data_IF_636765070835
#
_entry.id   IF_636765070835
#
_cell.length_a   1.000
_cell.length_b   1.000
_cell.length_c   1.000
_cell.angle_alpha   90.00
_cell.angle_beta   90.00
_cell.angle_gamma   90.00
#
_symmetry.space_group_name_H-M   'P 1'
#
loop_
_entity.id
_entity.type
_entity.pdbx_description
1 polymer ?
#
# COMPACT_ATOMS: atom_id res chain seq x y z
N UNK A 1 16.82 -6.45 30.93
CA UNK A 1 15.59 -6.86 30.22
C UNK A 1 15.32 -6.82 28.67
N UNK A 2 15.06 -7.60 27.78
CA UNK A 2 14.96 -7.28 26.50
C UNK A 2 13.97 -6.29 26.44
N UNK A 3 13.99 -5.08 25.60
CA UNK A 3 12.77 -4.95 25.35
C UNK A 3 12.06 -5.05 23.83
N UNK A 4 13.17 -4.95 22.43
CA UNK A 4 11.97 -5.10 21.28
C UNK A 4 13.57 -5.76 20.68
N UNK A 5 13.06 -6.86 19.54
CA UNK A 5 14.09 -7.48 18.77
C UNK A 5 13.87 -6.80 17.48
N UNK A 6 15.18 -6.72 16.86
CA UNK A 6 15.04 -5.99 15.13
C UNK A 6 15.57 -6.87 14.54
N UNK A 7 14.88 -7.62 13.84
CA UNK A 7 16.14 -8.50 12.71
C UNK A 7 15.61 -7.92 11.07
N UNK A 8 17.59 -8.26 11.36
CA UNK A 8 16.80 -7.39 9.39
C UNK A 8 16.29 -8.54 8.29
N UNK A 9 15.82 -7.52 7.37
CA UNK A 9 15.18 -8.71 5.84
C UNK A 9 15.78 -10.26 5.70
N UNK A 10 16.97 -9.83 5.74
CA UNK A 10 17.90 -11.00 5.09
C UNK A 10 17.97 -11.67 6.33
N UNK A 11 17.98 -11.82 7.63
CA UNK A 11 17.83 -13.11 8.25
C UNK A 11 19.31 -13.00 9.28
N UNK A 12 20.26 -12.77 8.61
CA UNK A 12 21.44 -12.65 9.28
C UNK A 12 21.82 -11.43 10.48
N UNK A 13 21.27 -10.67 10.27
CA UNK A 13 21.47 -9.77 11.62
C UNK A 13 20.00 -9.32 12.81
N UNK A 14 20.62 -9.62 13.98
CA UNK A 14 19.65 -9.06 14.61
C UNK A 14 20.30 -8.01 15.82
N UNK A 15 19.64 -6.68 16.26
CA UNK A 15 19.93 -6.24 17.32
C UNK A 15 19.08 -6.32 18.30
N UNK A 16 18.98 -6.37 19.38
CA UNK A 16 18.37 -6.84 20.67
C UNK A 16 18.32 -5.45 21.25
N UNK A 17 17.40 -4.97 21.18
CA UNK A 17 17.06 -4.11 22.38
C UNK A 17 16.97 -4.18 23.81
N UNK A 18 17.92 -3.19 24.77
CA UNK A 18 17.22 -3.33 25.86
C UNK A 18 16.70 -1.71 26.86
N UNK A 19 15.82 -2.75 28.02
CA UNK A 19 14.74 -1.40 28.35
C UNK A 19 15.22 -0.11 29.24
N UNK A 20 16.93 -0.56 29.58
CA UNK A 20 17.75 0.44 29.72
C UNK A 20 18.57 1.22 29.05
N UNK A 21 18.65 1.10 27.84
CA UNK A 21 19.25 1.18 27.04
C UNK A 21 20.59 0.82 26.84
N UNK A 22 20.92 -0.38 27.49
CA UNK A 22 22.14 -1.25 26.92
C UNK A 22 21.57 -2.38 25.77
N UNK A 23 22.34 -2.11 24.55
CA UNK A 23 21.93 -3.01 23.40
C UNK A 23 23.02 -3.97 22.89
N UNK A 24 22.38 -5.30 22.50
CA UNK A 24 23.41 -6.62 21.85
C UNK A 24 23.32 -6.80 20.25
N UNK A 25 24.58 -7.53 20.09
CA UNK A 25 24.33 -7.82 18.38
C UNK A 25 24.43 -9.46 18.60
N UNK A 26 23.52 -9.93 17.44
CA UNK A 26 23.45 -11.12 17.31
C UNK A 26 24.04 -11.26 15.91
N UNK A 27 24.47 -11.74 15.09
CA UNK A 27 24.93 -12.41 14.24
C UNK A 27 24.29 -13.73 13.45
N UNK A 28 23.05 -14.15 13.30
CA UNK A 28 22.01 -15.34 13.66
C UNK A 28 22.80 -16.32 12.09
N UNK A 29 23.71 -15.85 11.31
CA UNK A 29 24.11 -16.76 10.50
C UNK A 29 25.84 -17.60 10.94
N UNK A 30 26.02 -16.84 11.79
CA UNK A 30 27.19 -17.36 12.33
C UNK A 30 27.53 -18.04 13.66
N UNK A 31 26.80 -17.35 14.76
CA UNK A 31 26.69 -17.27 16.50
C UNK A 31 25.75 -16.75 16.73
N UNK A 32 24.80 -17.39 17.62
CA UNK A 32 24.11 -17.20 18.30
C UNK A 32 24.42 -16.78 19.58
N UNK A 33 25.35 -16.28 19.64
CA UNK A 33 26.25 -15.48 21.32
C UNK A 33 26.26 -13.60 21.04
N UNK A 34 25.01 -13.09 22.11
CA UNK A 34 24.75 -11.85 21.85
C UNK A 34 26.21 -11.13 22.52
N UNK A 35 26.65 -9.93 21.76
CA UNK A 35 27.77 -9.25 21.55
C UNK A 35 27.23 -8.10 22.29
N UNK A 36 27.66 -7.29 22.99
CA UNK A 36 27.54 -5.85 23.59
C UNK A 36 27.35 -4.77 22.59
N UNK A 37 27.34 -3.76 22.22
CA UNK A 37 27.12 -2.68 21.72
C UNK A 37 27.33 -1.24 22.41
N UNK A 38 28.75 -1.17 22.80
CA UNK A 38 28.47 -0.22 23.99
C UNK A 38 28.61 1.12 22.83
N UNK A 39 28.90 1.37 21.80
CA UNK A 39 28.09 2.76 21.04
C UNK A 39 27.16 3.42 21.25
N UNK A 40 26.04 2.04 21.28
CA UNK A 40 24.72 2.25 21.21
C UNK A 40 24.14 2.45 22.73
N UNK A 41 25.18 2.94 23.85
CA UNK A 41 24.92 3.35 25.15
C UNK A 41 23.79 4.40 25.43
N UNK A 42 22.59 4.05 25.76
CA UNK A 42 21.98 5.65 25.80
C UNK A 42 20.99 5.81 26.28
N UNK A 43 20.08 6.16 25.07
CA UNK A 43 18.42 6.70 25.12
C UNK A 43 18.26 4.54 24.89
N UNK A 44 16.76 4.52 24.84
CA UNK A 44 16.17 3.28 24.34
C UNK A 44 15.93 2.63 22.75
N UNK A 45 16.28 2.25 22.52
CA UNK A 45 15.71 1.79 21.33
C UNK A 45 14.35 1.31 20.73
N UNK A 46 13.82 2.48 20.42
CA UNK A 46 12.70 2.20 19.54
C UNK A 46 12.20 1.65 18.22
N UNK A 47 13.15 2.10 17.16
CA UNK A 47 12.63 1.73 15.79
C UNK A 47 14.09 1.50 15.41
N UNK A 48 14.43 0.68 14.23
CA UNK A 48 15.40 0.33 13.67
C UNK A 48 15.09 0.38 12.31
N UNK A 49 15.75 1.32 10.87
CA UNK A 49 15.39 0.95 10.02
C UNK A 49 16.75 0.20 8.92
N UNK A 50 16.51 -1.19 8.64
CA UNK A 50 17.87 -1.31 8.16
C UNK A 50 17.92 -1.25 6.84
N UNK A 51 19.30 -0.98 6.25
CA UNK A 51 19.47 -0.60 4.38
C UNK A 51 19.11 -2.15 3.94
N UNK A 52 18.38 -1.99 2.87
CA UNK A 52 17.90 -2.91 2.20
C UNK A 52 19.03 -3.33 1.25
N UNK A 53 19.67 -2.48 0.51
CA UNK A 53 20.69 -2.47 -0.51
C UNK A 53 22.64 -2.93 -0.39
N UNK A 54 22.88 -2.24 0.70
CA UNK A 54 24.04 -1.85 0.97
C UNK A 54 24.42 -2.97 2.09
N UNK A 55 23.67 -3.92 2.55
CA UNK A 55 24.50 -4.96 3.61
C UNK A 55 24.26 -6.48 2.64
N UNK A 56 25.21 -6.78 3.46
CA UNK A 56 25.41 -8.44 3.32
C UNK A 56 25.25 -8.81 4.60
N UNK A 57 26.76 -10.43 4.85
CA UNK A 57 26.07 -11.43 5.42
C UNK A 57 26.97 -10.71 7.12
N UNK A 58 27.99 -10.03 6.56
CA UNK A 58 29.44 -9.69 7.30
C UNK A 58 29.00 -8.43 7.74
N UNK A 59 28.45 -7.24 7.15
CA UNK A 59 28.20 -5.96 7.56
C UNK A 59 26.84 -5.83 7.80
N UNK A 60 25.84 -5.32 8.57
CA UNK A 60 24.33 -4.86 8.46
C UNK A 60 24.40 -3.67 7.50
N UNK A 61 25.29 -2.94 6.31
CA UNK A 61 25.20 -1.55 5.88
C UNK A 61 24.64 -0.42 6.67
N UNK A 62 24.80 0.94 6.44
CA UNK A 62 24.49 1.84 7.67
C UNK A 62 22.87 1.72 7.68
N UNK A 63 22.75 1.71 8.87
CA UNK A 63 20.79 1.79 9.25
C UNK A 63 20.76 2.56 9.92
N UNK A 64 19.43 2.92 10.34
CA UNK A 64 18.90 4.56 10.98
C UNK A 64 18.32 3.74 12.25
N UNK A 65 18.27 4.14 13.48
CA UNK A 65 17.98 4.33 14.91
C UNK A 65 17.27 5.50 15.08
N UNK A 66 15.86 5.25 15.70
CA UNK A 66 14.53 5.65 16.31
C UNK A 66 15.13 5.73 17.71
N UNK A 67 15.10 6.53 18.76
CA UNK A 67 15.65 6.53 20.03
C UNK A 67 13.99 7.12 20.71
N UNK A 68 14.25 6.62 22.27
CA UNK A 68 12.95 7.08 23.12
C UNK A 68 13.05 8.66 24.01
N UNK A 69 14.44 9.05 23.07
CA UNK A 69 14.35 10.59 23.04
C UNK A 69 13.98 11.22 21.90
N UNK A 70 13.19 11.05 20.88
CA UNK A 70 13.31 11.62 19.74
C UNK A 70 14.75 11.90 19.18
N UNK A 71 15.31 11.38 19.06
CA UNK A 71 16.78 11.33 18.21
C UNK A 71 16.94 10.27 16.96
N UNK A 72 17.37 10.82 15.95
CA UNK A 72 17.99 9.63 15.05
C UNK A 72 19.25 9.59 15.03
N UNK A 73 20.06 8.41 15.03
CA UNK A 73 21.43 7.71 14.71
C UNK A 73 21.26 7.22 13.52
N UNK A 74 22.47 7.00 12.76
CA UNK A 74 23.06 5.99 12.25
C UNK A 74 24.12 5.26 12.42
N UNK A 75 24.15 4.35 12.30
CA UNK A 75 25.02 2.90 12.69
C UNK A 75 25.34 2.33 11.55
N UNK A 76 27.00 1.72 11.61
CA UNK A 76 27.00 0.76 10.89
C UNK A 76 27.35 -0.66 12.12
N UNK A 77 27.45 -1.89 11.91
CA UNK A 77 27.93 -2.93 12.29
C UNK A 77 28.61 -4.03 10.90
N UNK A 78 30.08 -4.08 11.17
CA UNK A 78 30.46 -4.73 10.59
C UNK A 78 31.71 -5.82 11.10
N UNK A 79 32.06 -7.74 10.58
CA UNK A 79 32.16 -8.65 11.46
C UNK A 79 32.26 -8.87 12.61
N UNK A 80 30.53 -7.63 13.21
CA UNK A 80 30.40 -8.10 14.43
C UNK A 80 30.94 -7.11 15.53
N UNK A 81 32.01 -6.03 15.04
CA UNK A 81 32.11 -4.82 15.53
C UNK A 81 31.00 -3.89 15.31
N UNK A 82 30.94 -3.08 16.38
CA UNK A 82 30.53 -1.44 16.04
C UNK A 82 31.03 -0.81 15.10
N UNK A 83 31.04 -0.30 14.41
CA UNK A 83 31.92 0.52 13.34
C UNK A 83 31.96 2.26 14.17
N UNK A 84 30.43 2.32 13.97
CA UNK A 84 30.31 3.45 14.56
C UNK A 84 28.94 3.55 14.84
N UNK A 85 28.25 4.23 15.65
CA UNK A 85 26.82 4.94 16.52
C UNK A 85 26.79 6.13 16.41
N UNK A 86 26.63 7.15 15.35
CA UNK A 86 26.30 8.74 15.48
C UNK A 86 24.65 9.10 15.36
N UNK A 87 25.11 10.27 16.20
CA UNK A 87 23.50 11.39 16.33
C UNK A 87 23.49 12.04 15.29
N UNK A 88 22.71 11.65 14.23
CA UNK A 88 22.44 12.53 12.95
C UNK A 88 21.09 13.78 12.91
N UNK A 89 20.41 13.61 13.79
CA UNK A 89 19.23 14.87 13.79
C UNK A 89 18.61 14.57 15.78
N UNK A 90 18.09 15.56 15.88
CA UNK A 90 17.17 15.37 17.16
C UNK A 90 16.09 16.35 16.77
N UNK A 91 14.80 15.49 16.97
CA UNK A 91 13.54 15.95 17.15
C UNK A 91 13.86 17.28 18.34
N UNK A 92 13.61 19.01 17.86
CA UNK A 92 13.73 19.96 18.67
C UNK A 92 12.46 20.20 19.16
N UNK A 93 11.12 20.03 18.99
CA UNK A 93 9.85 20.68 19.48
C UNK A 93 9.03 19.54 20.28
N UNK A 94 9.68 18.23 19.80
CA UNK A 94 9.06 16.92 20.64
C UNK A 94 9.91 15.86 21.08
N UNK A 95 9.85 15.74 22.73
CA UNK A 95 10.77 14.89 23.09
C UNK A 95 10.01 13.15 23.14
N UNK A 96 9.38 13.23 22.16
CA UNK A 96 8.42 11.94 22.04
C UNK A 96 9.16 10.57 21.40
N UNK A 97 9.17 9.49 21.45
CA UNK A 97 10.14 8.87 20.89
C UNK A 97 9.86 8.03 19.97
N UNK A 98 10.52 8.27 18.78
CA UNK A 98 10.53 7.64 17.48
C UNK A 98 9.95 6.39 17.37
N UNK A 99 9.32 5.98 17.24
CA UNK A 99 8.62 4.11 17.19
C UNK A 99 8.89 3.92 15.99
N UNK A 100 8.79 4.55 14.88
CA UNK A 100 8.99 3.74 13.35
C UNK A 100 10.27 4.91 12.47
N UNK A 101 10.53 4.04 11.29
CA UNK A 101 11.50 4.50 10.83
C UNK A 101 11.33 3.95 9.39
N UNK A 102 11.22 4.41 8.42
CA UNK A 102 11.21 3.70 6.89
C UNK A 102 12.02 4.37 6.42
N UNK A 103 12.68 4.07 5.12
CA UNK A 103 12.98 4.58 4.07
C UNK A 103 13.32 3.96 2.76
N UNK A 104 13.24 4.86 1.53
CA UNK A 104 12.87 4.27 0.49
C UNK A 104 13.93 5.19 -0.34
N UNK A 105 14.73 4.64 -1.66
CA UNK A 105 15.54 5.20 -2.85
C UNK A 105 14.59 6.03 -3.88
N UNK A 106 15.20 7.46 -3.67
CA UNK A 106 14.62 7.97 -5.62
C UNK A 106 15.03 7.39 -6.84
N UNK A 107 14.34 7.04 -7.36
CA UNK A 107 14.52 6.64 -9.12
C UNK A 107 16.14 7.06 -9.61
N UNK A 108 16.94 6.69 -10.30
CA UNK A 108 17.78 7.57 -11.21
C UNK A 108 16.73 8.44 -11.82
N UNK A 109 16.87 9.67 -11.64
CA UNK A 109 16.30 10.63 -12.77
C UNK A 109 17.35 11.17 -14.02
N UNK A 110 17.12 11.09 -14.97
CA UNK A 110 17.73 10.60 -16.48
C UNK A 110 18.84 12.01 -17.20
N UNK A 111 19.47 11.72 -17.84
CA UNK A 111 20.12 12.09 -19.39
C UNK A 111 21.56 12.65 -18.61
N UNK A 112 21.78 13.40 -17.32
CA UNK A 112 23.03 14.07 -17.18
C UNK A 112 23.34 12.54 -16.02
N UNK A 113 23.88 11.10 -16.42
CA UNK A 113 24.86 10.63 -15.78
C UNK A 113 25.74 11.18 -15.46
N UNK A 114 26.02 12.12 -14.29
CA UNK A 114 27.59 12.32 -13.09
C UNK A 114 26.81 11.32 -11.96
N UNK A 115 27.35 9.74 -12.30
CA UNK A 115 27.47 8.88 -11.28
C UNK A 115 26.53 9.31 -10.00
N UNK A 116 25.04 8.70 -10.31
CA UNK A 116 24.94 8.08 -9.24
C UNK A 116 24.58 8.84 -7.66
N UNK A 117 24.66 9.88 -7.38
CA UNK A 117 24.12 10.89 -6.33
C UNK A 117 22.67 9.52 -5.56
N UNK A 118 22.96 9.20 -4.73
CA UNK A 118 21.72 8.48 -4.35
C UNK A 118 20.64 9.24 -3.55
N UNK A 119 19.67 9.62 -3.82
CA UNK A 119 18.78 10.29 -3.06
C UNK A 119 17.55 9.88 -2.12
N UNK A 120 17.61 9.58 -0.77
CA UNK A 120 16.85 9.02 0.08
C UNK A 120 15.86 9.99 0.38
N UNK A 121 14.19 8.98 0.40
CA UNK A 121 13.34 9.34 1.63
C UNK A 121 13.18 8.24 2.61
N UNK A 122 13.32 9.59 4.11
CA UNK A 122 13.36 8.73 5.09
C UNK A 122 11.20 9.37 5.76
N UNK A 123 11.18 8.32 6.49
CA UNK A 123 9.90 9.12 7.28
C UNK A 123 10.30 8.47 8.31
N UNK A 124 9.94 9.01 9.28
CA UNK A 124 10.32 9.14 10.95
C UNK A 124 8.30 8.99 11.82
N UNK A 125 8.02 7.97 12.18
CA UNK A 125 6.92 8.23 13.17
C UNK A 125 6.75 8.53 14.44
N UNK A 126 6.48 9.29 14.95
CA UNK A 126 5.98 9.55 16.55
C UNK A 126 4.60 8.61 17.14
N UNK A 127 4.46 8.40 18.25
CA UNK A 127 2.92 8.88 18.22
C UNK A 127 1.65 9.36 18.14
N UNK A 128 2.14 10.75 17.42
CA UNK A 128 1.16 12.04 17.29
C UNK A 128 1.63 12.60 16.07
N UNK A 129 2.79 12.10 15.78
CA UNK A 129 3.69 12.98 14.32
C UNK A 129 4.42 11.98 13.86
N UNK A 130 4.14 12.03 12.60
CA UNK A 130 5.47 11.53 11.28
C UNK A 130 6.32 12.75 10.49
N UNK A 131 7.34 12.98 10.45
CA UNK A 131 8.11 13.50 9.61
C UNK A 131 9.13 12.90 8.25
N UNK A 132 9.20 14.09 7.20
CA UNK A 132 9.60 13.79 5.90
C UNK A 132 10.73 14.28 5.55
N UNK A 133 11.48 13.78 5.59
CA UNK A 133 12.87 14.10 5.05
C UNK A 133 13.46 13.74 3.68
N UNK A 134 13.96 14.04 2.82
CA UNK A 134 14.39 14.24 1.30
C UNK A 134 15.29 14.61 1.51
N UNK A 135 16.82 13.67 1.61
CA UNK A 135 18.30 14.40 0.61
C UNK A 135 18.88 13.58 0.53
N UNK A 136 20.00 13.56 0.23
CA UNK A 136 21.47 12.72 0.01
C UNK A 136 22.97 13.39 -0.55
N UNK A 137 23.78 12.93 -0.65
CA UNK A 137 24.09 11.28 -0.87
C UNK A 137 24.25 10.33 -0.04
N UNK A 138 24.21 11.09 1.30
CA UNK A 138 24.84 9.95 2.81
C UNK A 138 23.61 10.35 3.91
N UNK A 139 22.96 10.10 4.88
CA UNK A 139 22.32 10.15 5.78
C UNK A 139 22.62 11.39 6.45
N UNK A 140 23.95 11.80 6.69
CA UNK A 140 24.49 13.16 7.38
C UNK A 140 24.01 14.65 6.38
N UNK A 141 24.38 14.28 5.30
CA UNK A 141 24.02 15.28 4.07
C UNK A 141 22.42 15.31 3.89
N UNK A 142 21.44 14.36 4.17
CA UNK A 142 20.48 14.62 4.49
C UNK A 142 19.96 14.84 5.14
N UNK A 143 20.18 14.98 6.88
CA UNK A 143 19.58 15.67 8.12
C UNK A 143 20.33 16.98 7.90
N UNK A 144 21.40 17.26 7.62
CA UNK A 144 21.85 18.69 7.57
C UNK A 144 21.09 19.53 7.11
N UNK A 145 19.74 19.52 6.46
CA UNK A 145 19.16 20.21 5.65
C UNK A 145 18.09 20.47 6.35
N UNK A 146 17.90 20.19 7.66
CA UNK A 146 16.83 20.51 8.01
C UNK A 146 16.57 20.85 9.43
N UNK A 147 17.76 21.52 9.92
CA UNK A 147 18.37 22.62 11.24
C UNK A 147 17.08 23.55 11.22
N UNK A 148 16.49 24.18 10.57
CA UNK A 148 15.22 24.73 10.39
C UNK A 148 13.50 24.17 11.26
N UNK A 149 14.29 22.86 11.17
CA UNK A 149 12.74 21.93 11.56
C UNK A 149 11.69 21.49 10.34
N UNK A 150 11.79 19.95 9.63
CA UNK A 150 11.46 19.36 8.78
C UNK A 150 10.15 19.43 9.01
N UNK A 151 9.60 18.84 7.23
CA UNK A 151 7.91 18.78 7.51
C UNK A 151 7.34 17.65 8.44
N UNK A 152 6.22 17.77 8.93
CA UNK A 152 5.32 16.85 9.21
C UNK A 152 3.82 17.33 9.31
N UNK A 153 3.52 16.18 9.91
CA UNK A 153 1.74 16.11 10.05
C UNK A 153 1.62 15.64 11.46
N UNK A 154 0.76 15.95 11.69
CA UNK A 154 0.29 15.93 13.78
C UNK A 154 -1.28 15.35 13.40
N UNK A 155 -1.25 14.35 14.41
CA UNK A 155 -2.99 14.11 14.41
C UNK A 155 -2.95 13.68 16.44
N UNK A 156 -4.36 14.06 16.70
CA UNK A 156 -4.17 14.18 18.20
C UNK A 156 -4.09 12.46 19.01
N UNK A 157 -3.69 12.68 19.88
CA UNK A 157 -3.68 11.27 20.50
C UNK A 157 -2.52 11.11 22.00
N UNK A 158 -2.83 10.45 22.61
CA UNK A 158 -2.22 10.00 23.88
C UNK A 158 -1.27 8.40 23.97
N UNK A 159 -1.25 7.73 22.81
CA UNK A 159 -1.05 6.41 22.29
C UNK A 159 0.85 7.06 22.69
N UNK A 160 1.62 5.61 23.58
CA UNK A 160 2.79 5.83 23.54
C UNK A 160 3.65 4.90 22.91
N UNK A 161 2.89 3.98 21.90
CA UNK A 161 3.78 3.48 20.87
C UNK A 161 3.31 4.23 19.39
N UNK A 162 3.58 3.49 18.35
CA UNK A 162 3.09 3.66 17.22
C UNK A 162 3.68 2.61 16.28
N UNK A 163 2.81 2.25 14.92
CA UNK A 163 3.74 1.28 13.79
C UNK A 163 3.66 1.59 12.56
N UNK A 164 5.01 2.20 11.73
CA UNK A 164 5.06 2.19 10.52
C UNK A 164 5.21 1.67 9.37
N UNK A 165 4.61 1.61 8.08
CA UNK A 165 5.20 0.66 7.71
C UNK A 165 4.84 0.80 6.44
N UNK A 166 5.75 0.62 5.14
CA UNK A 166 5.82 0.98 3.61
C UNK A 166 5.51 -0.57 3.22
N UNK A 167 3.92 -0.52 2.57
CA UNK A 167 3.88 -1.54 1.63
C UNK A 167 4.64 -1.68 -0.04
N UNK A 168 5.58 -2.68 0.18
CA UNK A 168 5.86 -2.71 -1.58
C UNK A 168 5.58 -4.29 -2.04
N UNK A 169 5.51 -3.79 -3.09
CA UNK A 169 5.31 -5.09 -4.09
C UNK A 169 6.81 -5.80 -4.40
N UNK A 170 6.61 -7.18 -4.03
CA UNK A 170 7.97 -7.72 -3.97
C UNK A 170 9.65 -6.88 -3.92
N UNK A 171 10.38 -7.38 -4.98
CA UNK A 171 11.33 -6.34 -4.28
C UNK A 171 11.44 -4.59 -4.75
N UNK A 172 10.15 -4.57 -5.24
CA UNK A 172 10.00 -2.92 -5.94
C UNK A 172 10.14 -1.82 -4.72
N UNK A 173 9.89 -0.67 -5.44
CA UNK A 173 10.04 0.41 -4.55
C UNK A 173 8.30 0.51 -3.52
N UNK A 174 8.74 1.15 -2.34
CA UNK A 174 7.15 1.85 -1.69
C UNK A 174 6.24 2.21 -2.48
N UNK A 175 4.81 2.04 -2.64
CA UNK A 175 4.27 2.85 -3.19
C UNK A 175 3.07 3.54 -2.35
N UNK A 176 2.80 3.60 -1.06
CA UNK A 176 2.05 3.21 -0.09
C UNK A 176 2.68 3.36 1.37
N UNK A 177 2.22 3.79 2.40
CA UNK A 177 2.52 4.04 3.94
C UNK A 177 1.17 3.30 4.48
N UNK A 178 1.35 2.86 5.65
CA UNK A 178 0.50 2.98 7.04
C UNK A 178 1.19 3.50 8.34
N UNK A 179 0.32 4.00 9.38
CA UNK A 179 0.36 4.64 10.07
C UNK A 179 -0.33 4.08 11.41
N UNK A 180 0.15 3.63 12.02
CA UNK A 180 -0.89 3.58 13.52
C UNK A 180 -0.96 4.91 14.27
N UNK A 181 -2.32 5.59 14.65
CA UNK A 181 -2.38 7.01 15.33
C UNK A 181 -3.57 6.45 16.25
N UNK A 182 -3.56 7.41 17.57
CA UNK A 182 -4.48 7.45 18.21
C UNK A 182 -5.94 7.34 17.84
N UNK A 183 -6.07 8.16 16.55
CA UNK A 183 -7.49 8.41 16.00
C UNK A 183 -7.83 7.34 15.37
N UNK A 184 -6.84 6.69 14.52
CA UNK A 184 -7.30 5.70 13.61
C UNK A 184 -5.91 5.44 12.88
N UNK A 185 -6.14 4.51 11.77
CA UNK A 185 -5.35 4.08 10.44
C UNK A 185 -5.01 5.41 9.96
N UNK A 186 -3.98 6.04 9.61
CA UNK A 186 -3.33 6.87 8.54
C UNK A 186 -2.38 6.08 7.34
N UNK A 187 -3.43 5.97 6.66
CA UNK A 187 -2.69 5.74 5.25
C UNK A 187 -2.33 6.59 3.71
N UNK A 188 -1.63 6.50 3.00
CA UNK A 188 -1.23 7.29 1.85
C UNK A 188 -0.58 7.25 0.93
N UNK A 189 -0.60 7.44 -0.41
CA UNK A 189 -0.07 6.91 -1.49
C UNK A 189 1.95 7.47 -1.39
N UNK A 190 2.66 7.16 -1.78
CA UNK A 190 4.05 7.07 -2.41
C UNK A 190 4.45 7.78 -3.86
N UNK A 191 4.79 8.61 -4.13
CA UNK A 191 4.97 8.67 -5.69
C UNK A 191 6.82 9.74 -5.68
N UNK A 192 7.36 9.06 -5.59
CA UNK A 192 9.03 9.60 -6.10
C UNK A 192 9.03 10.16 -7.11
N UNK A 193 8.97 11.33 -7.93
CA UNK A 193 9.55 11.97 -8.59
C UNK A 193 11.04 13.46 -8.91
N UNK A 194 10.62 14.08 -8.95
CA UNK A 194 11.69 15.66 -8.81
C UNK A 194 11.67 15.89 -7.56
N UNK A 195 11.00 15.31 -6.14
CA UNK A 195 10.97 16.65 -5.35
C UNK A 195 12.07 16.42 -4.07
N UNK A 196 12.21 17.90 -3.66
CA UNK A 196 13.84 18.23 -3.15
C UNK A 196 12.92 18.33 -1.81
N UNK A 197 14.34 18.80 -1.00
CA UNK A 197 14.02 18.84 0.69
C UNK A 197 13.23 19.50 0.66
N UNK A 198 12.17 19.41 1.91
CA UNK A 198 11.02 20.33 2.18
C UNK A 198 9.82 20.21 1.00
N UNK A 199 9.58 19.38 0.39
CA UNK A 199 8.51 18.80 -0.43
C UNK A 199 7.98 17.95 0.02
N UNK A 200 6.93 17.16 -0.22
CA UNK A 200 6.06 16.17 0.06
C UNK A 200 6.47 14.76 -0.61
N UNK A 201 6.58 13.65 -0.32
CA UNK A 201 6.45 12.50 -1.62
C UNK A 201 5.20 11.50 -1.20
N UNK A 202 4.36 12.25 -0.09
CA UNK A 202 3.10 11.41 0.18
C UNK A 202 2.06 12.35 -0.49
N UNK A 203 0.93 11.40 -0.77
CA UNK A 203 -0.09 12.14 -1.62
C UNK A 203 -1.55 10.69 -0.95
N UNK A 204 -2.84 11.29 -1.48
CA UNK A 204 -4.02 10.41 -1.23
C UNK A 204 -4.20 10.01 0.02
N UNK A 205 -4.08 11.18 1.25
CA UNK A 205 -3.82 10.45 2.70
C UNK A 205 -5.87 10.16 3.03
N UNK A 206 -5.77 9.42 3.83
CA UNK A 206 -7.05 9.20 4.56
C UNK A 206 -6.92 9.07 6.22
N UNK A 207 -7.45 9.23 6.48
CA UNK A 207 -7.57 8.37 8.42
C UNK A 207 -9.34 7.79 8.66
N UNK A 208 -8.77 6.71 8.83
CA UNK A 208 -9.91 5.75 9.10
C UNK A 208 -9.95 5.44 10.72
N UNK A 209 -10.98 5.71 11.30
CA UNK A 209 -10.98 5.72 12.67
C UNK A 209 -11.06 4.14 13.07
N UNK A 210 -10.97 4.19 14.44
CA UNK A 210 -11.00 2.83 14.71
C UNK A 210 -12.49 2.48 15.14
N UNK A 211 -12.96 0.90 14.64
CA UNK A 211 -14.62 1.12 15.38
C UNK A 211 -14.32 1.37 16.31
N UNK A 212 -15.71 1.48 17.37
CA UNK A 212 -15.53 1.23 18.52
C UNK A 212 -16.82 0.68 18.91
N UNK A 213 -16.61 -0.37 20.30
CA UNK A 213 -16.92 -1.38 20.63
C UNK A 213 -17.98 -1.06 21.20
N UNK A 214 -19.31 -1.53 21.27
CA UNK A 214 -20.24 -1.42 22.14
C UNK A 214 -20.47 -1.70 23.24
N UNK A 215 -20.15 -0.83 24.18
CA UNK A 215 -20.24 -1.04 25.52
C UNK A 215 -19.94 0.33 26.59
N UNK A 216 -20.77 0.08 27.91
CA UNK A 216 -20.41 1.80 28.08
C UNK A 216 -19.16 2.49 28.63
N UNK A 217 -18.23 2.11 27.88
CA UNK A 217 -17.19 3.58 28.16
C UNK A 217 -16.22 3.15 26.61
N UNK A 218 -17.30 4.70 26.34
CA UNK A 218 -17.07 4.97 24.80
C UNK A 218 -15.90 5.29 24.45
N UNK A 219 -14.77 4.37 24.31
CA UNK A 219 -13.19 4.78 23.81
C UNK A 219 -13.17 4.32 22.76
N UNK A 220 -12.53 4.73 21.94
CA UNK A 220 -11.77 4.10 20.65
C UNK A 220 -10.85 2.69 20.87
N UNK A 221 -11.19 1.29 20.28
CA UNK A 221 -10.17 0.23 20.87
C UNK A 221 -8.87 0.77 19.69
N UNK A 222 -7.65 0.80 20.06
CA UNK A 222 -6.51 0.89 19.54
C UNK A 222 -5.99 -0.88 18.96
N UNK A 223 -5.68 -0.99 17.91
CA UNK A 223 -4.88 -2.03 17.55
C UNK A 223 -3.41 -2.04 18.08
N UNK A 224 -3.16 -3.21 18.91
CA UNK A 224 -1.51 -3.83 19.25
C UNK A 224 -0.51 -3.53 18.38
N UNK A 225 -1.31 -4.08 17.08
CA UNK A 225 -0.57 -3.70 15.52
C UNK A 225 -0.82 -3.50 14.40
N UNK A 226 -0.65 -3.55 13.21
CA UNK A 226 -1.10 -3.01 11.71
C UNK A 226 0.15 -3.19 10.89
N UNK A 227 -0.33 -4.05 9.99
CA UNK A 227 0.53 -4.47 9.02
C UNK A 227 -0.14 -4.54 7.66
N UNK A 228 0.61 -3.87 6.62
CA UNK A 228 -0.36 -3.54 5.17
C UNK A 228 0.20 -4.74 4.34
N UNK A 229 -1.04 -5.10 3.54
CA UNK A 229 -1.00 -5.84 2.11
C UNK A 229 -1.29 -4.90 1.47
N UNK A 230 -1.39 -5.71 -0.15
CA UNK A 230 -1.38 -5.07 -1.58
C UNK A 230 -3.19 -4.47 -1.24
N UNK A 231 -4.15 -4.65 -1.01
CA UNK A 231 -5.41 -4.16 -0.81
C UNK A 231 -5.75 -3.91 0.67
N UNK A 232 -4.84 -4.32 1.78
CA UNK A 232 -5.98 -4.38 3.07
C UNK A 232 -4.82 -3.69 4.10
N UNK A 233 -5.64 -3.66 4.83
CA UNK A 233 -4.53 -3.44 6.10
C UNK A 233 -4.99 -4.72 7.09
N UNK A 234 -4.62 -5.05 7.87
CA UNK A 234 -4.55 -6.15 8.99
C UNK A 234 -4.14 -5.16 10.23
N UNK A 235 -5.24 -4.83 11.06
CA UNK A 235 -4.96 -4.56 12.28
C UNK A 235 -5.34 -5.58 13.32
N UNK A 236 -3.99 -5.94 13.87
CA UNK A 236 -4.39 -6.76 15.44
C UNK A 236 -4.53 -5.84 16.33
N UNK A 237 -6.04 -6.71 17.26
CA UNK A 237 -6.38 -6.12 18.67
C UNK A 237 -5.98 -7.09 19.55
N UNK A 238 -6.00 -6.91 20.96
CA UNK A 238 -6.01 -7.82 22.13
C UNK A 238 -7.11 -8.58 21.78
N UNK A 239 -8.35 -9.04 20.76
CA UNK A 239 -9.12 -9.61 20.96
C UNK A 239 -9.77 -10.66 19.84
N UNK A 240 -8.94 -9.59 18.40
CA UNK A 240 -9.55 -9.82 17.43
C UNK A 240 -7.93 -9.53 16.25
N UNK A 241 -8.28 -9.81 14.96
CA UNK A 241 -7.92 -9.77 14.12
C UNK A 241 -9.21 -9.49 12.94
N UNK A 242 -8.55 -7.89 12.56
CA UNK A 242 -9.72 -7.36 11.32
C UNK A 242 -8.70 -6.71 10.19
N UNK A 243 -9.28 -6.93 8.82
CA UNK A 243 -9.27 -6.92 7.85
C UNK A 243 -9.77 -5.56 7.51
N UNK A 244 -9.33 -4.49 6.73
CA UNK A 244 -9.34 -3.62 6.28
C UNK A 244 -9.53 -2.82 4.77
N UNK A 245 -10.40 -2.93 3.87
CA UNK A 245 -10.09 -2.63 2.33
C UNK A 245 -9.87 -1.20 1.85
N UNK A 246 -8.58 -1.08 1.49
CA UNK A 246 -7.37 0.03 1.55
C UNK A 246 -8.75 0.66 0.87
N UNK A 247 -9.51 0.04 -0.51
CA UNK A 247 -9.84 1.08 -1.82
C UNK A 247 -11.57 1.73 -1.02
N UNK A 248 -11.85 0.48 -0.53
CA UNK A 248 -13.57 0.85 0.33
C UNK A 248 -13.31 1.49 1.89
N UNK A 249 -12.64 1.20 2.22
CA UNK A 249 -12.55 1.60 3.49
C UNK A 249 -13.62 0.59 4.49
N UNK A 250 -14.08 -0.58 4.11
CA UNK A 250 -14.98 -1.08 4.80
C UNK A 250 -13.80 -2.36 5.70
N UNK A 251 -14.45 -3.23 6.64
CA UNK A 251 -13.93 -4.09 6.88
C UNK A 251 -14.71 -5.10 6.62
N UNK A 252 -14.10 -5.98 5.62
CA UNK A 252 -13.78 -7.47 4.56
C UNK A 252 -14.11 -8.36 5.72
N UNK A 253 -12.95 -8.39 6.43
CA UNK A 253 -12.88 -9.92 7.37
C UNK A 253 -12.69 -9.34 9.04
N UNK A 254 -12.82 -10.50 9.90
CA UNK A 254 -12.91 -10.01 11.20
C UNK A 254 -12.85 -11.63 12.11
N UNK A 255 -11.91 -11.66 12.98
CA UNK A 255 -11.92 -13.07 13.44
C UNK A 255 -11.41 -12.10 15.13
N UNK A 256 -12.43 -12.87 15.92
CA UNK A 256 -12.46 -12.59 17.52
C UNK A 256 -11.58 -14.23 17.71
N UNK A 257 -10.76 -13.97 19.00
CA UNK A 257 -10.21 -15.16 19.74
C UNK A 257 -11.47 -15.13 21.00
N UNK A 258 -11.74 -15.32 20.49
CA UNK A 258 -13.23 -15.80 21.86
C UNK A 258 -12.69 -16.64 22.96
N UNK A 259 -11.97 -17.55 22.97
CA UNK A 259 -11.35 -18.13 24.02
C UNK A 259 -9.79 -18.05 24.40
N UNK A 260 -9.90 -16.78 25.45
CA UNK A 260 -8.95 -16.01 25.86
C UNK A 260 -8.18 -16.77 26.83
N UNK A 261 -8.27 -18.37 27.56
CA UNK A 261 -7.48 -19.23 27.98
C UNK A 261 -7.22 -19.78 27.25
N UNK A 262 -7.24 -19.97 25.69
CA UNK A 262 -6.32 -20.96 24.91
C UNK A 262 -5.10 -19.93 23.94
N UNK A 263 -5.92 -18.86 23.93
CA UNK A 263 -5.80 -17.93 22.59
C UNK A 263 -4.19 -16.64 23.56
N UNK A 264 -4.93 -16.59 25.34
CA UNK A 264 -4.43 -14.96 25.16
C UNK A 264 -4.76 -13.83 25.00
N UNK A 265 -4.31 -12.98 25.22
CA UNK A 265 -4.14 -11.14 25.13
C UNK A 265 -3.15 -11.90 23.63
N UNK A 266 -3.77 -10.75 22.51
CA UNK A 266 -2.66 -11.20 21.24
C UNK A 266 -1.63 -9.70 21.84
N UNK A 267 -0.35 -9.49 21.70
CA UNK A 267 0.87 -9.14 22.26
C UNK A 267 1.20 -8.24 20.68
N UNK A 268 1.22 -8.55 19.99
CA UNK A 268 1.99 -7.92 18.40
C UNK A 268 1.63 -9.02 16.95
N UNK A 269 1.97 -8.23 16.47
CA UNK A 269 2.22 -8.80 15.13
C UNK A 269 3.77 -8.39 14.45
N UNK A 270 3.76 -8.83 13.57
CA UNK A 270 5.37 -8.50 12.48
C UNK A 270 4.97 -9.52 11.51
N UNK A 271 6.01 -8.60 10.08
CA UNK A 271 6.28 -9.71 8.67
C UNK A 271 7.25 -10.01 8.85
N UNK A 272 7.47 -11.15 7.85
CA UNK A 272 8.72 -11.75 7.63
C UNK A 272 9.13 -10.45 6.79
N UNK A 273 9.72 -9.88 6.42
CA UNK A 273 10.17 -9.16 5.42
C UNK A 273 10.77 -9.99 4.20
N UNK A 274 11.39 -11.20 4.18
CA UNK A 274 11.77 -11.97 3.50
C UNK A 274 10.75 -13.11 2.79
N UNK A 275 10.14 -13.58 3.79
CA UNK A 275 8.94 -14.26 2.96
C UNK A 275 7.24 -13.43 2.66
N UNK A 276 7.38 -12.28 3.21
CA UNK A 276 6.25 -11.14 3.14
C UNK A 276 4.87 -11.99 3.89
N UNK A 277 5.38 -13.24 4.67
CA UNK A 277 4.23 -13.98 5.30
C UNK A 277 3.84 -12.59 6.60
N UNK A 278 2.52 -12.81 7.15
CA UNK A 278 2.23 -12.42 8.62
C UNK A 278 1.71 -13.26 9.80
N UNK A 279 2.93 -12.49 11.02
CA UNK A 279 2.74 -13.48 12.20
C UNK A 279 1.91 -12.71 13.52
N UNK A 280 0.93 -13.18 13.78
CA UNK A 280 0.64 -12.74 15.12
C UNK A 280 0.88 -13.54 16.41
N UNK A 281 0.99 -12.85 17.78
CA UNK A 281 1.49 -13.53 18.25
C UNK A 281 1.01 -13.79 20.06
N UNK A 282 0.83 -14.57 20.80
CA UNK A 282 0.72 -13.61 22.15
C UNK A 282 1.87 -14.59 23.02
N UNK A 283 1.21 -14.81 24.42
CA UNK A 283 2.16 -15.22 25.57
C UNK A 283 1.96 -16.56 25.41
N UNK A 284 0.87 -17.35 24.65
CA UNK A 284 0.89 -18.54 24.12
C UNK A 284 1.30 -19.23 23.39
N UNK A 285 0.98 -18.70 22.16
CA UNK A 285 0.72 -18.85 20.57
C UNK A 285 1.32 -18.26 19.85
N UNK A 286 1.86 -18.50 18.61
CA UNK A 286 2.47 -18.12 17.14
C UNK A 286 1.59 -18.42 15.89
N UNK A 287 0.82 -17.68 15.38
CA UNK A 287 -0.02 -18.01 14.32
C UNK A 287 0.28 -17.03 13.12
N UNK A 288 0.22 -18.06 12.13
CA UNK A 288 0.46 -17.32 10.73
C UNK A 288 -1.11 -17.12 10.33
N UNK A 289 -0.94 -15.50 9.59
CA UNK A 289 -2.58 -14.95 8.49
C UNK A 289 -2.03 -14.91 7.99
N UNK A 290 -2.43 -16.02 7.09
CA UNK A 290 -2.91 -16.67 5.25
C UNK A 290 -4.02 -15.73 4.67
N UNK A 291 -3.05 -14.52 4.00
CA UNK A 291 -3.52 -13.71 2.93
C UNK A 291 -4.19 -14.66 1.65
N UNK A 292 -5.48 -14.79 1.25
CA UNK A 292 -5.53 -15.79 0.12
C UNK A 292 -6.44 -15.15 -0.85
N UNK A 293 -6.04 -15.10 -2.49
CA UNK A 293 -6.84 -14.73 -3.17
C UNK A 293 -6.98 -13.36 -2.92
N UNK A 294 -6.60 -12.25 -2.57
CA UNK A 294 -6.19 -10.88 -2.02
C UNK A 294 -7.29 -9.78 -3.18
N UNK A 295 -6.68 -10.27 -4.37
CA UNK A 295 -7.67 -9.63 -5.74
C UNK A 295 -8.66 -10.11 -6.24
N UNK A 296 -9.15 -11.29 -5.46
CA UNK A 296 -10.44 -11.69 -6.35
C UNK A 296 -11.68 -10.62 -6.32
N UNK A 297 -12.19 -9.87 -5.32
CA UNK A 297 -13.10 -8.76 -5.04
C UNK A 297 -12.66 -7.69 -5.83
N UNK A 298 -11.46 -7.07 -5.49
CA UNK A 298 -10.86 -5.90 -5.94
C UNK A 298 -11.50 -5.49 -7.40
N UNK A 299 -11.60 -6.28 -8.46
CA UNK A 299 -12.56 -6.00 -9.39
C UNK A 299 -14.09 -4.73 -9.24
N UNK A 300 -14.76 -5.34 -8.10
CA UNK A 300 -15.86 -4.94 -7.41
C UNK A 300 -15.44 -3.47 -7.01
N UNK A 301 -14.62 -3.70 -6.55
CA UNK A 301 -14.06 -2.03 -5.88
C UNK A 301 -14.02 -0.96 -6.43
N UNK A 302 -13.33 -1.21 -7.86
CA UNK A 302 -12.85 -0.84 -8.80
C UNK A 302 -13.96 -0.21 -10.03
N UNK A 303 -14.89 -1.07 -9.61
CA UNK A 303 -16.17 -0.99 -10.69
C UNK A 303 -17.20 0.07 -10.35
N UNK A 304 -17.58 -0.26 -8.36
CA UNK A 304 -17.90 0.59 -7.85
C UNK A 304 -17.32 1.86 -7.83
N UNK A 305 -16.29 1.91 -7.80
CA UNK A 305 -15.14 3.80 -8.26
C UNK A 305 -15.20 3.93 -9.40
N UNK A 306 -16.25 3.61 -10.14
CA UNK A 306 -16.00 4.18 -12.17
C UNK A 306 -14.91 3.49 -12.33
N UNK A 307 -13.95 2.72 -12.18
CA UNK A 307 -12.43 3.10 -12.47
C UNK A 307 -12.32 1.68 -13.81
N UNK A 308 -13.51 1.58 -14.61
CA UNK A 308 -13.58 0.65 -15.36
C UNK A 308 -12.47 -0.43 -15.91
N UNK A 309 -11.22 0.80 -16.62
CA UNK A 309 -10.23 -0.11 -16.87
C UNK A 309 -9.25 -0.49 -15.95
N UNK A 310 -9.15 -0.33 -14.82
CA UNK A 310 -8.48 -0.75 -13.45
C UNK A 310 -9.05 -2.26 -13.09
N UNK A 311 -10.37 -2.01 -13.01
CA UNK A 311 -11.33 -3.30 -12.98
C UNK A 311 -11.26 -4.41 -13.61
N UNK A 312 -10.85 -4.56 -15.30
CA UNK A 312 -10.90 -4.91 -16.08
C UNK A 312 -9.62 -5.54 -16.17
N UNK A 313 -8.69 -5.12 -15.52
CA UNK A 313 -7.25 -5.70 -14.90
C UNK A 313 -7.19 -7.07 -14.25
N UNK A 314 -8.12 -6.35 -13.38
CA UNK A 314 -8.45 -7.67 -12.06
C UNK A 314 -9.44 -8.40 -12.12
N UNK A 315 -10.17 -9.02 -13.51
CA UNK A 315 -10.97 -9.23 -13.84
C UNK A 315 -10.33 -11.06 -14.12
N UNK A 316 -10.74 -12.31 -13.37
CA UNK A 316 -10.28 -13.84 -13.52
C UNK A 316 -10.99 -14.40 -14.23
N UNK A 317 -12.27 -14.09 -14.36
CA UNK A 317 -13.27 -15.15 -15.15
C UNK A 317 -14.23 -14.02 -16.16
N UNK A 318 -14.70 -14.08 -17.48
CA UNK A 318 -15.16 -14.10 -18.34
C UNK A 318 -16.78 -13.63 -17.63
N UNK A 319 -17.14 -14.05 -16.71
CA UNK A 319 -18.89 -13.38 -16.35
C UNK A 319 -18.30 -12.07 -15.17
N UNK A 320 -17.32 -11.81 -14.92
CA UNK A 320 -16.45 -10.97 -14.44
C UNK A 320 -16.17 -9.70 -15.32
N UNK A 321 -15.68 -10.00 -15.84
CA UNK A 321 -15.41 -9.11 -17.33
C UNK A 321 -16.44 -8.58 -18.22
N UNK A 322 -17.12 -9.27 -18.15
CA UNK A 322 -18.84 -8.94 -18.75
C UNK A 322 -19.68 -8.24 -17.95
N UNK A 323 -19.65 -8.52 -16.96
CA UNK A 323 -20.36 -7.35 -15.68
C UNK A 323 -19.89 -6.06 -15.67
N UNK A 324 -18.12 -5.88 -15.98
CA UNK A 324 -17.61 -4.70 -15.70
C UNK A 324 -17.18 -3.94 -17.37
N UNK A 325 -17.39 -4.40 -18.28
CA UNK A 325 -17.95 -4.19 -19.94
C UNK A 325 -19.06 -3.90 -19.89
N UNK A 326 -20.51 -4.62 -19.23
CA UNK A 326 -21.91 -3.55 -19.44
C UNK A 326 -21.97 -3.05 -18.72
N UNK A 327 -21.50 -3.14 -17.05
CA UNK A 327 -21.37 -1.38 -16.62
C UNK A 327 -20.83 -0.11 -17.02
N UNK A 328 -20.01 -0.48 -17.62
CA UNK A 328 -18.74 0.42 -18.58
C UNK A 328 -19.71 1.28 -19.72
N UNK A 329 -20.41 0.30 -20.15
CA UNK A 329 -21.26 0.67 -21.25
C UNK A 329 -22.59 1.38 -21.11
N UNK A 330 -23.42 0.49 -19.93
CA UNK A 330 -24.31 1.81 -19.36
C UNK A 330 -23.85 2.63 -18.69
N UNK A 331 -22.44 3.15 -18.30
CA UNK A 331 -22.48 4.27 -17.74
C UNK A 331 -22.27 5.42 -19.46
N UNK A 332 -21.20 4.92 -20.23
CA UNK A 332 -21.11 5.78 -21.36
C UNK A 332 -22.30 6.45 -22.35
N UNK A 333 -23.70 5.03 -22.06
CA UNK A 333 -24.80 5.60 -22.44
C UNK A 333 -25.74 6.27 -21.60
N UNK A 334 -25.16 6.42 -20.05
CA UNK A 334 -25.97 7.48 -19.50
C UNK A 334 -25.69 8.86 -19.73
N UNK A 335 -23.67 9.04 -20.18
CA UNK A 335 -23.13 9.99 -20.28
C UNK A 335 -23.81 10.80 -21.68
N UNK A 336 -23.95 9.81 -22.68
CA UNK A 336 -24.74 10.59 -23.77
C UNK A 336 -23.18 10.01 -24.78
N UNK A 337 -22.31 9.30 -24.49
CA UNK A 337 -21.47 8.72 -25.65
C UNK A 337 -21.84 7.72 -25.73
N UNK A 338 -22.78 8.19 -26.74
CA UNK A 338 -23.26 6.57 -27.71
C UNK A 338 -22.45 5.51 -28.25
N UNK A 339 -21.86 6.18 -28.72
CA UNK A 339 -20.16 5.48 -29.93
C UNK A 339 -19.75 4.94 -29.31
N UNK A 340 -19.15 4.83 -27.82
CA UNK A 340 -18.42 4.43 -26.88
C UNK A 340 -19.72 3.32 -26.27
N UNK A 341 -19.91 3.74 -26.17
CA UNK A 341 -20.97 2.73 -25.39
C UNK A 341 -21.09 1.25 -26.57
N UNK A 342 -21.93 2.08 -27.70
CA UNK A 342 -22.00 0.76 -28.84
C UNK A 342 -20.57 -0.09 -29.03
N UNK A 343 -19.59 0.49 -29.32
CA UNK A 343 -18.30 -0.31 -28.96
C UNK A 343 -18.28 -1.31 -28.39
N UNK A 344 -18.11 -0.99 -26.51
CA UNK A 344 -18.39 -1.59 -25.59
C UNK A 344 -19.90 -2.81 -25.57
N UNK A 345 -20.91 -2.08 -25.96
CA UNK A 345 -22.25 -2.84 -25.66
C UNK A 345 -21.80 -4.68 -26.99
N UNK A 346 -20.84 -3.77 -28.06
CA UNK A 346 -20.79 -4.96 -29.17
C UNK A 346 -19.37 -6.20 -28.34
N UNK A 347 -19.10 -6.03 -27.11
CA UNK A 347 -18.76 -6.94 -26.64
C UNK A 347 -18.76 -7.71 -25.54
N UNK A 348 -20.27 -7.21 -24.92
CA UNK A 348 -20.74 -7.63 -24.21
C UNK A 348 -21.96 -8.92 -24.36
N UNK A 349 -22.36 -9.62 -23.64
CA UNK A 349 -23.68 -10.50 -24.11
C UNK A 349 -25.03 -9.97 -23.52
N UNK A 350 -25.28 -8.94 -23.65
CA UNK A 350 -26.48 -8.43 -23.48
C UNK A 350 -27.27 -8.81 -24.73
N UNK A 351 -28.65 -8.58 -24.48
CA UNK A 351 -29.48 -8.74 -25.19
C UNK A 351 -29.44 -8.20 -26.75
N UNK A 352 -29.48 -8.27 -28.31
CA UNK A 352 -28.65 -7.87 -28.70
C UNK A 352 -30.14 -6.92 -29.46
N UNK A 353 -31.28 -7.22 -28.77
CA UNK A 353 -32.67 -6.42 -29.26
C UNK A 353 -32.67 -5.15 -28.20
N UNK A 354 -32.39 -5.87 -26.93
CA UNK A 354 -32.74 -4.25 -25.69
C UNK A 354 -31.36 -3.33 -26.15
N UNK A 355 -30.03 -3.60 -26.36
CA UNK A 355 -29.34 -2.83 -26.79
C UNK A 355 -29.71 -2.24 -28.97
N UNK A 356 -30.26 -2.47 -29.44
CA UNK A 356 -30.91 -2.06 -30.87
C UNK A 356 -31.58 -1.15 -30.66
N UNK A 357 -32.98 -1.93 -29.85
CA UNK A 357 -34.16 -0.43 -29.41
C UNK A 357 -33.42 0.32 -28.69
N UNK A 358 -32.66 0.44 -27.97
CA UNK A 358 -32.05 1.71 -27.14
C UNK A 358 -32.03 2.75 -28.06
N UNK A 359 -30.76 2.60 -28.79
CA UNK A 359 -30.38 3.42 -29.58
C UNK A 359 -31.50 3.79 -30.69
N UNK A 360 -32.01 2.59 -31.30
CA UNK A 360 -32.81 3.41 -31.95
C UNK A 360 -33.94 4.15 -31.70
N UNK A 361 -34.58 4.16 -30.14
CA UNK A 361 -35.74 5.14 -29.59
C UNK A 361 -34.87 6.34 -29.05
N UNK A 362 -33.62 6.60 -29.14
CA UNK A 362 -32.48 7.64 -29.18
C UNK A 362 -32.85 8.41 -30.39
N UNK A 363 -32.75 7.96 -31.57
CA UNK A 363 -32.53 8.52 -33.03
C UNK A 363 -31.11 8.44 -33.38
N UNK A 364 -30.08 7.55 -32.58
CA UNK A 364 -29.08 7.35 -33.17
C UNK A 364 -28.15 6.84 -33.69
N UNK A 365 -28.05 7.12 -35.10
CA UNK A 365 -28.14 6.20 -36.12
C UNK A 365 -26.78 6.24 -35.94
N UNK A 366 -25.68 7.06 -35.71
CA UNK A 366 -24.12 6.47 -35.81
C UNK A 366 -23.92 5.53 -34.56
N UNK A 367 -24.34 5.13 -33.68
CA UNK A 367 -24.40 4.60 -32.63
C UNK A 367 -24.57 3.19 -33.06
N UNK A 368 -25.38 2.79 -33.44
CA UNK A 368 -26.54 1.45 -34.13
C UNK A 368 -25.78 1.56 -35.06
N UNK A 369 -25.06 2.13 -36.20
CA UNK A 369 -23.99 1.30 -36.82
C UNK A 369 -23.00 1.01 -35.87
N UNK A 370 -22.29 1.88 -35.44
CA UNK A 370 -20.96 1.51 -34.87
C UNK A 370 -20.87 -0.32 -33.99
N UNK A 371 -21.80 0.27 -33.29
CA UNK A 371 -22.66 -1.42 -32.71
C UNK A 371 -22.45 -2.65 -33.95
N UNK A 372 -23.42 -2.96 -34.83
CA UNK A 372 -23.77 -3.30 -35.52
C UNK A 372 -22.63 -3.90 -36.18
N UNK A 373 -21.38 -2.91 -36.73
CA UNK A 373 -20.15 -3.24 -37.26
C UNK A 373 -19.26 -3.95 -36.22
N UNK A 374 -19.14 -4.01 -34.91
CA UNK A 374 -18.48 -4.23 -34.71
C UNK A 374 -18.94 -5.77 -33.51
N UNK A 375 -20.76 -6.13 -33.36
CA UNK A 375 -21.34 -7.11 -33.06
C UNK A 375 -20.80 -8.30 -34.60
N UNK A 376 -20.82 -7.71 -35.94
CA UNK A 376 -20.76 -8.64 -37.01
C UNK A 376 -19.26 -9.06 -36.69
N UNK A 377 -17.97 -8.39 -36.20
CA UNK A 377 -16.85 -8.97 -36.23
C UNK A 377 -16.47 -9.74 -35.20
N UNK A 378 -17.78 -9.84 -33.94
CA UNK A 378 -17.30 -11.03 -32.89
C UNK A 378 -18.36 -11.68 -32.80
N UNK A 379 -19.66 -11.81 -33.95
CA UNK A 379 -20.37 -13.23 -34.08
C UNK A 379 -19.61 -13.85 -34.62
N UNK A 380 -19.82 -15.29 -33.99
CA UNK A 380 -19.33 -16.86 -34.53
C UNK A 380 -20.42 -17.19 -35.59
N UNK A 381 -19.73 -17.79 -36.16
CA UNK A 381 -20.68 -18.29 -37.84
C UNK A 381 -21.96 -18.86 -37.69
N UNK A 382 -22.20 -19.23 -36.30
CA UNK A 382 -23.41 -20.47 -36.67
C UNK A 382 -24.40 -19.92 -36.31
N UNK A 383 -24.49 -18.57 -36.11
CA UNK A 383 -25.69 -17.61 -35.83
C UNK A 383 -26.02 -16.94 -37.47
N UNK A 384 -26.41 -18.26 -37.75
CA UNK A 384 -26.69 -17.52 -39.51
C UNK A 384 -27.87 -16.51 -39.48
N UNK A 385 -29.23 -16.48 -38.32
CA UNK A 385 -30.26 -16.02 -38.48
C UNK A 385 -30.10 -13.87 -38.32
N UNK A 386 -29.26 -13.48 -37.19
CA UNK A 386 -28.68 -12.64 -36.20
C UNK A 386 -27.44 -12.23 -37.43
N UNK A 387 -26.24 -12.99 -38.02
CA UNK A 387 -26.04 -12.31 -39.37
C UNK A 387 -26.47 -11.90 -40.28
N UNK A 388 -27.55 -12.47 -40.87
CA UNK A 388 -28.69 -12.01 -41.65
C UNK A 388 -28.91 -10.83 -41.62
N UNK A 389 -29.65 -10.59 -40.44
CA UNK A 389 -30.06 -9.38 -39.90
C UNK A 389 -29.66 -8.40 -39.78
N UNK A 390 -28.04 -8.33 -39.21
CA UNK A 390 -26.81 -7.53 -38.91
C UNK A 390 -26.74 -6.82 -40.28
N UNK A 391 -26.45 -7.66 -41.14
CA UNK A 391 -25.54 -7.60 -42.36
C UNK A 391 -27.04 -6.93 -43.50
N UNK A 392 -28.20 -7.43 -43.63
CA UNK A 392 -29.03 -6.21 -43.98
C UNK A 392 -29.26 -5.25 -43.47
N UNK A 393 -29.62 -4.77 -42.60
CA UNK A 393 -29.71 -3.55 -41.32
C UNK A 393 -28.21 -2.53 -41.99
N UNK A 394 -27.50 -3.45 -41.10
CA UNK A 394 -26.18 -2.35 -42.39
C UNK A 394 -25.82 -1.92 -43.87
N UNK A 395 -26.49 -2.86 -44.51
CA UNK A 395 -26.52 -2.46 -46.18
C UNK A 395 -27.50 -1.36 -46.01
N UNK A 396 -28.77 -1.38 -45.27
CA UNK A 396 -29.40 -0.44 -45.48
C UNK A 396 -29.12 1.15 -45.42
N UNK A 397 -28.66 0.94 -44.29
CA UNK A 397 -27.66 1.79 -43.19
C UNK A 397 -27.03 2.67 -44.19
N UNK A 398 -25.85 2.07 -44.95
CA UNK A 398 -25.10 2.19 -45.98
C UNK A 398 -25.44 2.93 -47.18
N UNK A 399 -26.75 2.44 -48.19
CA UNK A 399 -27.05 2.51 -48.88
C UNK A 399 -28.16 4.09 -48.33
N UNK A 400 -28.79 4.33 -47.26
CA UNK A 400 -29.13 5.15 -46.76
C UNK A 400 -27.93 6.73 -46.95
N UNK A 401 -26.69 6.60 -46.74
CA UNK A 401 -25.76 7.17 -46.37
C UNK A 401 -25.44 7.65 -47.36
N UNK A 402 -25.42 6.46 -49.00
CA UNK A 402 -24.74 6.71 -50.10
C UNK A 402 -25.78 7.75 -51.25
N UNK A 403 -27.43 7.43 -50.14
CA UNK A 403 -28.19 8.13 -51.55
C UNK A 403 -28.40 9.59 -50.72
N UNK A 404 -28.33 9.68 -49.37
CA UNK A 404 -28.37 11.60 -48.89
C UNK A 404 -27.15 11.84 -49.66
N UNK A 405 -25.56 11.56 -49.97
CA UNK A 405 -24.62 12.02 -50.09
C UNK A 405 -24.85 12.27 -51.73
N UNK A 406 -25.63 11.76 -52.67
CA UNK A 406 -26.06 12.02 -54.28
C UNK A 406 -27.23 12.95 -54.28
N UNK A 407 -27.65 12.96 -53.73
CA UNK A 407 -29.09 13.43 -53.22
C UNK A 407 -29.03 15.43 -52.93
N UNK A 408 -27.80 15.33 -52.38
CA UNK A 408 -27.38 16.96 -52.39
C UNK A 408 -26.16 17.50 -53.18
#
# INVERSE_FOLDING_TARGET
VIYKLYVRPGGHHLLIGGNQGDNWYVHLARSLKPRPVPMSKGPRVESVCWDRDGADEVSTGEFLVGTSTGTMCKALIADGKDRYWKVVYSLQDSAQPICGIEYELFPPSGRHVIEGIRKYFVMAATPTRYYEFIGGPTYDALFEQYSAAPNFVELPGDLDYTELEFFRKGSGRATSFVWLTGPGIYSGSLSFGSQNAGDSVTFDYKLIPYSTKGGNSGGYQVPVGLVSSEFHWIALFEDRVQAVNRLTQQTVWEHAFTQQQVYGDMIGMCRDAGTGKCWIYSGFLVNEVLVTAEDQNIWRCYLSMGKYDTALLYCQTLEQRERVLTAQADHYYQEGQWELAATIYAKTHRSFEEVTLGFITLGEKGALKRYLSDKLDNIRGTDRTQLTMICTWLCEMYLDKLNSVKGG
#
